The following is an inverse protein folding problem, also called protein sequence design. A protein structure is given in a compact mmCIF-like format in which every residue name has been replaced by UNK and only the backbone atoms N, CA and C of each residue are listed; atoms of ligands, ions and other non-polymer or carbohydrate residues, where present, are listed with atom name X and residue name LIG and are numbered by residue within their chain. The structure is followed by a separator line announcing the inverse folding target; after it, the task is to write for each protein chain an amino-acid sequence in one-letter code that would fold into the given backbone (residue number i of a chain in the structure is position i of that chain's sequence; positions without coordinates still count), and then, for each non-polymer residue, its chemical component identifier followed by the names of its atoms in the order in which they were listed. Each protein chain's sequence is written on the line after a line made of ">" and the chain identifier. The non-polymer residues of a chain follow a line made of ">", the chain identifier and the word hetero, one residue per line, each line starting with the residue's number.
data_IF_514817791266
#
_entry.id   IF_514817791266
#
_cell.length_a   1.000
_cell.length_b   1.000
_cell.length_c   1.000
_cell.angle_alpha   90.00
_cell.angle_beta   90.00
_cell.angle_gamma   90.00
#
_symmetry.space_group_name_H-M   'P 1'
#
loop_
_entity.id
_entity.type
_entity.pdbx_description
1 polymer ?
#
# COMPACT_ATOMS: atom_id res chain seq x y z
N UNK A 1 -9.25 0.14 -2.18
CA UNK A 1 -8.87 0.56 -0.77
C UNK A 1 -9.17 -1.16 -0.31
N UNK A 2 -9.55 -1.65 -0.66
CA UNK A 2 -10.09 -3.92 -0.09
C UNK A 2 -9.52 -4.19 -0.27
N UNK A 3 -8.16 -3.71 -0.77
CA UNK A 3 -7.58 -5.06 -1.02
C UNK A 3 -6.11 -4.15 -0.98
N UNK A 4 -5.68 -2.85 -0.17
CA UNK A 4 -4.53 -2.07 -0.13
C UNK A 4 -4.65 -0.64 0.86
N UNK A 5 -5.76 -0.75 1.84
CA UNK A 5 -5.99 -0.13 2.67
C UNK A 5 -5.24 -0.14 3.62
N UNK A 6 -5.22 0.86 4.88
CA UNK A 6 -5.59 2.45 4.86
C UNK A 6 -4.63 2.87 3.66
N UNK A 7 -4.85 3.87 3.18
CA UNK A 7 -4.00 5.09 1.71
C UNK A 7 -4.68 6.41 2.28
N UNK A 8 -3.67 7.34 1.63
CA UNK A 8 -3.46 8.32 1.37
C UNK A 8 -4.32 8.60 0.60
N UNK A 9 -5.24 10.14 0.38
CA UNK A 9 -5.20 10.74 -0.91
C UNK A 9 -4.04 10.90 -1.95
N UNK A 10 -2.85 10.68 -1.64
CA UNK A 10 -1.86 10.85 -2.61
C UNK A 10 -1.53 9.31 -3.15
N UNK A 11 -1.76 8.51 -2.30
CA UNK A 11 -1.86 7.01 -2.65
C UNK A 11 -3.18 6.61 -4.05
N UNK A 12 -4.43 7.38 -4.22
CA UNK A 12 -4.95 7.31 -4.61
C UNK A 12 -4.98 8.50 -6.18
N UNK A 13 -4.27 9.47 -5.89
CA UNK A 13 -3.90 10.05 -6.83
C UNK A 13 -2.98 9.33 -7.83
N UNK A 14 -1.87 8.73 -7.24
CA UNK A 14 -0.86 7.99 -7.86
C UNK A 14 -1.14 7.09 -8.74
N UNK A 15 -2.25 6.09 -8.31
CA UNK A 15 -2.87 5.03 -8.99
C UNK A 15 -3.71 5.32 -10.31
N UNK A 16 -4.30 6.33 -9.53
CA UNK A 16 -5.46 6.76 -11.01
C UNK A 16 -4.97 8.21 -11.46
N UNK A 17 -4.08 8.88 -11.64
CA UNK A 17 -3.51 9.64 -12.36
C UNK A 17 -4.41 11.00 -11.83
N UNK A 18 -5.63 11.05 -11.33
CA UNK A 18 -6.72 12.42 -10.93
C UNK A 18 -6.32 13.25 -10.08
N UNK A 19 -6.91 14.44 -10.46
CA UNK A 19 -6.43 15.67 -9.26
C UNK A 19 -7.07 15.07 -7.94
N UNK A 20 -6.49 15.60 -7.13
CA UNK A 20 -6.62 15.04 -5.42
C UNK A 20 -8.28 15.98 -5.45
N UNK A 21 -8.63 17.18 -5.56
CA UNK A 21 -10.00 17.70 -5.19
C UNK A 21 -11.09 16.74 -5.91
N UNK A 22 -10.92 16.20 -7.05
CA UNK A 22 -11.66 14.81 -7.58
C UNK A 22 -11.80 13.96 -7.40
N UNK A 23 -10.96 13.56 -6.33
CA UNK A 23 -11.13 12.58 -5.63
C UNK A 23 -11.13 12.12 -3.66
N UNK A 24 -11.11 13.33 -3.50
CA UNK A 24 -11.54 13.65 -2.41
C UNK A 24 -13.25 13.95 -2.31
N UNK A 25 -13.99 14.24 -3.48
CA UNK A 25 -15.27 14.38 -4.07
C UNK A 25 -15.87 13.22 -3.84
N UNK A 26 -15.00 12.63 -4.60
CA UNK A 26 -15.63 10.71 -5.21
C UNK A 26 -15.34 10.08 -3.68
N UNK A 27 -14.08 10.69 -2.67
CA UNK A 27 -14.08 9.25 -1.54
C UNK A 27 -15.13 9.60 -0.64
N UNK A 28 -15.69 10.90 -0.38
CA UNK A 28 -16.92 11.96 0.18
C UNK A 28 -18.16 11.14 0.03
N UNK A 29 -18.54 10.60 -1.48
CA UNK A 29 -19.91 10.28 -2.16
C UNK A 29 -19.74 8.83 -2.38
N UNK A 30 -18.96 8.16 -1.30
CA UNK A 30 -18.57 6.05 -1.62
C UNK A 30 -19.10 6.09 0.22
N UNK A 31 -20.42 5.31 0.84
CA UNK A 31 -20.86 5.37 1.76
C UNK A 31 -19.67 4.04 2.48
N UNK A 32 -18.99 2.98 1.78
CA UNK A 32 -18.42 2.33 2.16
C UNK A 32 -16.82 2.92 1.90
N UNK A 33 -16.49 3.97 2.18
CA UNK A 33 -15.19 4.48 2.44
C UNK A 33 -15.03 5.34 4.25
N UNK A 34 -14.42 5.38 4.41
CA UNK A 34 -14.29 6.26 5.89
C UNK A 34 -13.07 6.60 6.02
N UNK A 35 -12.95 7.97 6.43
CA UNK A 35 -11.73 8.78 6.51
C UNK A 35 -11.11 8.24 8.19
N UNK A 36 -10.12 7.94 7.97
CA UNK A 36 -9.44 7.87 9.81
C UNK A 36 -8.47 8.75 9.73
N UNK A 37 -7.91 8.47 10.91
CA UNK A 37 -6.07 9.05 11.14
C UNK A 37 -5.16 7.71 11.12
N UNK A 38 -4.01 8.03 10.83
CA UNK A 38 -2.88 7.15 10.81
C UNK A 38 -1.91 8.00 11.48
N UNK A 39 -1.85 7.96 12.85
CA UNK A 39 -0.83 9.00 13.18
C UNK A 39 -1.34 10.59 13.05
N UNK A 40 -0.54 11.19 12.55
CA UNK A 40 -1.10 12.63 11.81
C UNK A 40 -1.93 12.78 10.50
N UNK A 41 -1.39 11.57 9.56
CA UNK A 41 -1.76 11.16 8.30
C UNK A 41 -3.15 11.01 8.38
N UNK A 42 -4.32 11.85 7.35
CA UNK A 42 -5.56 11.42 7.27
C UNK A 42 -5.08 10.26 5.81
N UNK A 43 -6.61 8.98 6.30
CA UNK A 43 -6.27 7.63 5.29
C UNK A 43 -7.55 7.54 5.32
N UNK A 44 -7.52 7.29 3.94
CA UNK A 44 -9.16 6.24 3.86
C UNK A 44 -8.90 4.58 3.53
N UNK A 45 -10.19 4.43 3.87
CA UNK A 45 -10.00 2.71 4.24
C UNK A 45 -11.63 2.39 3.65
N UNK A 46 -11.63 0.67 3.68
CA UNK A 46 -12.94 0.39 3.59
C UNK A 46 -13.75 0.51 4.97
N UNK A 47 -14.78 0.66 5.40
CA UNK A 47 -15.52 1.00 6.07
C UNK A 47 -15.68 -0.70 7.09
N UNK A 48 -15.93 -1.95 6.20
CA UNK A 48 -15.38 -3.27 6.55
C UNK A 48 -14.29 -3.72 7.06
N UNK A 49 -13.24 -3.20 6.96
CA UNK A 49 -11.63 -2.97 7.04
C UNK A 49 -11.72 -2.07 8.82
N UNK A 50 -12.68 -1.49 8.39
CA UNK A 50 -12.59 -0.65 9.88
C UNK A 50 -12.99 -1.24 11.11
N UNK A 51 -14.04 -1.70 10.79
CA UNK A 51 -14.90 -2.35 11.67
C UNK A 51 -14.19 -3.86 11.99
N UNK A 52 -13.11 -4.15 11.54
CA UNK A 52 -12.06 -5.61 11.57
C UNK A 52 -11.13 -4.99 12.59
N UNK A 53 -10.62 -3.86 12.59
CA UNK A 53 -9.30 -3.06 13.25
C UNK A 53 -9.43 -3.56 14.54
N UNK A 54 -10.66 -3.61 15.35
CA UNK A 54 -10.11 -4.22 16.99
C UNK A 54 -9.87 -5.67 16.81
N UNK A 55 -9.72 -5.95 15.84
CA UNK A 55 -9.17 -7.40 15.76
C UNK A 55 -7.52 -7.64 16.24
N UNK A 56 -6.86 -7.37 17.21
CA UNK A 56 -5.63 -7.65 17.66
C UNK A 56 -4.65 -8.05 16.29
N UNK A 57 -4.15 -7.46 15.79
CA UNK A 57 -2.82 -7.64 14.85
C UNK A 57 -2.19 -9.12 15.26
N UNK A 58 -2.13 -10.02 15.57
CA UNK A 58 -1.89 -11.25 15.78
C UNK A 58 -0.44 -11.17 15.22
N UNK A 59 0.27 -10.60 16.00
CA UNK A 59 2.01 -11.05 15.37
C UNK A 59 2.29 -11.74 13.74
N UNK A 60 2.45 -10.93 13.11
CA UNK A 60 2.87 -11.82 11.79
C UNK A 60 3.56 -13.49 12.42
N UNK A 61 2.70 -14.49 11.90
CA UNK A 61 3.46 -15.98 11.71
C UNK A 61 4.45 -15.72 11.24
N UNK A 62 5.66 -16.43 11.40
CA UNK A 62 6.93 -16.18 10.80
C UNK A 62 6.26 -16.72 9.27
N UNK A 63 6.34 -15.82 8.19
CA UNK A 63 5.69 -16.08 6.85
C UNK A 63 6.64 -15.56 6.04
N UNK A 64 7.06 -16.78 4.77
CA UNK A 64 8.14 -16.21 3.73
C UNK A 64 7.04 -16.58 2.60
N UNK A 65 7.26 -15.80 1.74
CA UNK A 65 6.15 -15.44 0.71
C UNK A 65 7.47 -15.52 -0.77
N UNK A 66 7.08 -16.25 -1.48
CA UNK A 66 7.83 -15.89 -3.06
C UNK A 66 6.94 -15.30 -3.78
N UNK A 67 7.57 -13.83 -4.35
CA UNK A 67 6.93 -13.28 -5.10
C UNK A 67 7.04 -13.17 -6.53
N UNK A 68 6.54 -13.09 -7.79
CA UNK A 68 7.15 -13.11 -8.94
C UNK A 68 7.78 -11.25 -9.21
N UNK A 69 8.54 -11.50 -10.73
CA UNK A 69 8.86 -9.87 -11.21
C UNK A 69 7.80 -9.15 -10.97
N UNK A 70 7.89 -7.84 -10.72
CA UNK A 70 6.65 -6.90 -11.38
C UNK A 70 5.64 -7.19 -9.97
N UNK A 71 5.37 -7.70 -8.99
CA UNK A 71 4.73 -7.82 -7.84
C UNK A 71 4.15 -6.79 -7.71
N UNK A 72 2.83 -6.56 -7.33
CA UNK A 72 2.54 -5.32 -6.81
C UNK A 72 2.57 -5.22 -5.18
N UNK A 73 3.29 -5.83 -4.89
CA UNK A 73 4.31 -5.45 -3.38
C UNK A 73 4.71 -4.10 -3.39
N UNK A 74 5.59 -4.27 -4.27
CA UNK A 74 6.72 -3.15 -4.84
C UNK A 74 6.54 -1.86 -5.83
N UNK A 75 5.60 -2.43 -6.36
CA UNK A 75 4.89 -1.45 -7.37
C UNK A 75 3.68 -0.46 -7.34
N UNK A 76 2.60 -1.18 -5.94
CA UNK A 76 1.90 -0.58 -5.65
C UNK A 76 1.69 0.47 -4.57
N UNK A 77 2.91 1.00 -4.34
CA UNK A 77 2.92 2.48 -3.92
C UNK A 77 4.12 3.12 -4.70
N UNK A 78 3.66 4.36 -4.40
CA UNK A 78 5.10 5.44 -5.06
C UNK A 78 6.03 5.45 -4.02
N UNK A 79 5.64 6.00 -2.78
CA UNK A 79 6.81 5.41 -1.51
C UNK A 79 6.80 3.67 -1.45
N UNK A 80 8.22 3.38 -1.83
CA UNK A 80 8.68 2.42 -1.87
C UNK A 80 9.34 2.09 -0.14
N UNK A 81 9.81 3.09 0.17
CA UNK A 81 10.97 2.27 1.84
C UNK A 81 10.10 1.98 2.68
N UNK A 82 8.70 1.46 2.46
CA UNK A 82 7.75 0.93 3.70
C UNK A 82 8.08 -0.11 3.73
N UNK A 83 8.65 -0.71 2.37
CA UNK A 83 8.71 -2.36 1.77
C UNK A 83 9.93 -2.66 1.88
N UNK A 84 11.13 -1.63 1.06
CA UNK A 84 12.20 -1.82 0.84
C UNK A 84 13.04 -0.83 1.04
N UNK A 85 14.27 -1.24 1.76
CA UNK A 85 16.02 -0.21 2.23
C UNK A 85 15.65 0.01 0.79
N UNK A 86 16.78 1.04 0.46
CA UNK A 86 17.51 1.60 -0.79
C UNK A 86 18.69 0.54 -1.00
N UNK A 87 19.31 -0.64 -0.38
CA UNK A 87 19.79 -1.36 -0.79
C UNK A 87 19.13 -2.84 -1.31
N UNK A 88 18.36 -2.79 -0.82
CA UNK A 88 17.03 -4.03 -1.20
C UNK A 88 16.54 -3.58 -2.46
N UNK A 89 15.86 -2.17 -2.61
CA UNK A 89 15.31 -1.80 -3.84
C UNK A 89 16.48 -1.51 -5.43
N UNK A 90 17.82 -1.44 -5.00
CA UNK A 90 18.59 -1.30 -5.97
C UNK A 90 19.16 -2.84 -6.65
N UNK A 91 18.90 -4.32 -5.08
CA UNK A 91 19.30 -5.66 -5.76
C UNK A 91 17.54 -6.21 -5.97
N UNK A 92 17.20 -5.85 -6.32
CA UNK A 92 15.62 -5.89 -6.85
C UNK A 92 15.41 -4.98 -8.38
N UNK A 93 16.04 -4.16 -8.44
CA UNK A 93 15.87 -3.27 -9.46
C UNK A 93 17.26 -2.55 -10.20
N UNK A 94 18.02 -3.68 -10.15
CA UNK A 94 19.55 -3.29 -10.72
C UNK A 94 19.56 -2.08 -11.69
N UNK A 95 20.48 -1.17 -11.39
CA UNK A 95 20.46 0.07 -12.87
C UNK A 95 19.18 0.72 -12.84
N UNK A 96 18.10 0.66 -11.94
CA UNK A 96 17.11 1.34 -12.02
C UNK A 96 16.03 1.28 -13.38
N UNK A 97 16.02 0.53 -14.45
CA UNK A 97 16.06 0.26 -15.86
C UNK A 97 14.35 -0.08 -16.31
N UNK A 98 13.74 -0.38 -14.51
CA UNK A 98 12.28 -0.72 -14.71
C UNK A 98 12.22 -2.19 -14.87
N UNK A 99 13.44 -2.82 -14.30
CA UNK A 99 13.18 -4.29 -14.93
C UNK A 99 13.12 -4.93 -13.33
N UNK A 100 12.04 -5.53 -12.91
CA UNK A 100 11.98 -6.20 -11.37
C UNK A 100 11.84 -7.34 -11.55
N UNK A 101 13.50 -7.54 -10.33
CA UNK A 101 13.46 -9.23 -10.01
C UNK A 101 12.35 -9.96 -9.52
N UNK A 102 12.55 -11.72 -9.72
CA UNK A 102 11.53 -12.00 -8.32
C UNK A 102 12.42 -11.87 -6.81
N UNK A 103 11.02 -11.51 -6.09
CA UNK A 103 11.45 -11.84 -4.51
C UNK A 103 11.21 -12.79 -3.54
N UNK A 104 11.78 -12.76 -2.41
CA UNK A 104 11.50 -13.72 -1.22
C UNK A 104 11.01 -12.88 -0.48
N UNK A 105 10.00 -12.16 0.96
CA UNK A 105 9.20 -11.92 1.34
C UNK A 105 9.47 -12.36 2.62
N UNK A 106 10.20 -11.83 3.57
CA UNK A 106 9.83 -12.67 5.24
C UNK A 106 9.43 -11.94 6.03
N UNK A 107 8.09 -12.04 6.95
CA UNK A 107 6.92 -11.56 7.36
C UNK A 107 6.83 -10.02 6.33
N UNK A 108 6.44 -9.95 5.23
CA UNK A 108 6.01 -9.35 4.53
C UNK A 108 6.93 -7.98 3.56
N UNK A 109 8.00 -8.28 4.01
CA UNK A 109 9.73 -7.39 3.89
C UNK A 109 10.25 -8.46 2.65
#
# INVERSE_FOLDING_TARGET
>A
MAARGPVTLDDLAWWTKLPKTGLRAAAASVDRIELAQLGEKPVYLDAAASASADSNWQGSAETVTLVPAFDEWILGYADRSLVASDAMFDALVPGKNGVFRPAVLVDGV
#
